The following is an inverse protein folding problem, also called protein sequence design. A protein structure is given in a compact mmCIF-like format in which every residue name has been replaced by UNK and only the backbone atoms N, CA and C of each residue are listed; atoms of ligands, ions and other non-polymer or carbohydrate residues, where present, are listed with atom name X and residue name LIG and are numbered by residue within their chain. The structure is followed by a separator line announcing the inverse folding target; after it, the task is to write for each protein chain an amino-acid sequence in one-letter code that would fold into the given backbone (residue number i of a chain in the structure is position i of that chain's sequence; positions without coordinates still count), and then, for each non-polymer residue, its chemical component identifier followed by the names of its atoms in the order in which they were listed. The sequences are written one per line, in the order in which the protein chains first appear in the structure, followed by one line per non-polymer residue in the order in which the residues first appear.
data_IF_639482442258
#
_entry.id   IF_639482442258
#
_cell.length_a   1.000
_cell.length_b   1.000
_cell.length_c   1.000
_cell.angle_alpha   90.00
_cell.angle_beta   90.00
_cell.angle_gamma   90.00
#
_symmetry.space_group_name_H-M   'P 1'
#
loop_
_entity.id
_entity.type
_entity.pdbx_description
1 polymer ?
#
# COMPACT_ATOMS: atom_id res chain seq x y z
N UNK A 1 6.32 7.65 18.15
CA UNK A 1 5.69 8.83 19.12
C UNK A 1 5.86 8.96 20.33
N UNK A 2 6.53 9.87 20.52
CA UNK A 2 6.61 9.70 22.39
C UNK A 2 5.94 11.12 23.04
N UNK A 3 4.92 11.79 21.76
CA UNK A 3 3.47 12.57 22.38
C UNK A 3 2.99 12.56 23.11
N UNK A 4 2.61 13.36 24.29
CA UNK A 4 1.54 13.14 25.47
C UNK A 4 0.41 12.07 24.91
N UNK A 5 -0.03 11.26 25.33
CA UNK A 5 -1.99 10.84 24.84
C UNK A 5 -2.40 11.44 25.56
N UNK A 6 -2.67 12.77 24.97
CA UNK A 6 -3.74 14.02 25.13
C UNK A 6 -4.22 14.79 24.11
N UNK A 7 -5.68 15.06 24.54
CA UNK A 7 -6.07 15.70 23.27
C UNK A 7 -5.78 17.50 23.35
N UNK A 8 -5.77 18.12 22.18
CA UNK A 8 -5.75 19.33 22.07
C UNK A 8 -6.43 20.43 22.97
N UNK A 9 -5.89 21.61 23.76
CA UNK A 9 -7.20 22.21 24.20
C UNK A 9 -7.90 22.80 23.68
N UNK A 10 -9.02 23.14 24.59
CA UNK A 10 -10.61 23.21 24.19
C UNK A 10 -11.07 22.03 22.98
N UNK A 11 -10.55 20.57 23.03
CA UNK A 11 -11.77 19.56 22.76
C UNK A 11 -11.68 18.79 23.77
N UNK A 12 -12.47 17.62 23.45
CA UNK A 12 -13.24 16.73 24.43
C UNK A 12 -12.82 15.98 23.87
N UNK A 13 -12.74 14.14 24.49
CA UNK A 13 -12.55 12.90 23.97
C UNK A 13 -13.84 12.40 24.23
N UNK A 14 -14.51 12.33 22.93
CA UNK A 14 -15.83 12.19 22.68
C UNK A 14 -16.12 10.18 22.57
N UNK A 15 -14.84 9.65 22.47
CA UNK A 15 -14.74 8.47 22.26
C UNK A 15 -13.42 8.01 22.04
N UNK A 16 -13.64 6.37 21.75
CA UNK A 16 -12.43 5.52 21.86
C UNK A 16 -12.82 3.93 21.13
N UNK A 17 -11.95 3.59 20.13
CA UNK A 17 -12.16 2.44 19.19
C UNK A 17 -10.74 1.41 19.37
N UNK A 18 -11.45 0.14 19.60
CA UNK A 18 -9.97 -0.61 19.55
C UNK A 18 -9.79 -1.49 18.34
N UNK A 19 -8.40 -1.10 17.92
CA UNK A 19 -8.08 -2.16 16.49
C UNK A 19 -7.16 -3.38 16.36
N UNK A 20 -8.12 -4.51 16.41
CA UNK A 20 -6.87 -5.61 16.81
C UNK A 20 -6.40 -6.09 15.63
N UNK A 21 -5.34 -7.08 15.83
CA UNK A 21 -4.34 -7.26 14.65
C UNK A 21 -3.85 -6.06 13.44
N UNK A 22 -3.71 -5.17 14.25
CA UNK A 22 -2.38 -4.03 13.73
C UNK A 22 -1.33 -4.44 14.11
N UNK A 23 -0.42 -4.83 12.96
CA UNK A 23 0.99 -4.69 13.18
C UNK A 23 1.95 -3.18 14.01
N UNK A 24 1.04 -2.61 14.25
CA UNK A 24 1.19 -1.21 14.82
C UNK A 24 0.85 -1.18 16.25
N UNK A 25 2.17 -0.93 17.25
CA UNK A 25 2.10 -1.02 19.10
C UNK A 25 2.57 -2.47 19.06
N UNK A 26 3.24 -3.22 17.87
CA UNK A 26 3.52 -4.74 18.72
C UNK A 26 5.21 -4.41 19.44
N UNK A 27 4.83 -3.91 20.89
CA UNK A 27 5.83 -3.56 21.62
C UNK A 27 6.55 -4.93 21.97
N UNK A 28 8.08 -4.90 21.92
CA UNK A 28 8.82 -6.63 22.46
C UNK A 28 8.13 -7.77 21.74
N UNK A 29 7.95 -7.47 20.64
CA UNK A 29 7.78 -9.02 19.73
C UNK A 29 6.45 -9.33 19.76
N UNK A 30 5.43 -8.93 20.60
CA UNK A 30 4.17 -9.78 21.27
C UNK A 30 3.28 -8.73 20.29
N UNK A 31 2.48 -9.12 19.36
CA UNK A 31 1.23 -7.84 18.74
C UNK A 31 0.10 -7.45 19.61
N UNK A 32 0.61 -6.03 20.13
CA UNK A 32 -0.66 -5.95 20.66
C UNK A 32 -1.94 -4.86 19.79
N UNK A 33 -2.88 -4.88 20.09
CA UNK A 33 -4.08 -4.13 19.83
C UNK A 33 -3.74 -2.40 20.17
N UNK A 34 -4.17 -1.82 18.81
CA UNK A 34 -3.87 0.42 18.87
C UNK A 34 -5.39 0.29 19.26
N UNK A 35 -5.76 1.64 19.44
CA UNK A 35 -6.12 2.40 20.34
C UNK A 35 -6.65 3.45 19.98
N UNK A 36 -7.86 4.21 18.84
CA UNK A 36 -7.96 5.34 18.34
C UNK A 36 -8.84 6.63 19.44
N UNK A 37 -8.32 7.87 19.83
CA UNK A 37 -9.43 8.58 20.61
C UNK A 37 -9.73 9.63 19.43
N UNK A 38 -11.29 9.69 19.44
CA UNK A 38 -11.24 11.01 18.57
C UNK A 38 -11.53 12.47 19.73
N UNK A 39 -10.71 13.19 19.30
CA UNK A 39 -10.71 14.60 20.01
C UNK A 39 -11.55 15.39 19.60
N UNK A 40 -13.10 15.63 19.80
CA UNK A 40 -13.82 16.75 19.29
C UNK A 40 -14.15 18.00 19.59
N UNK A 41 -14.22 18.85 18.66
CA UNK A 41 -14.53 20.21 19.02
C UNK A 41 -15.55 20.34 20.01
N UNK A 42 -16.14 21.43 20.98
CA UNK A 42 -17.63 21.63 21.80
C UNK A 42 -17.95 22.76 20.28
N UNK A 43 -19.54 22.34 20.66
CA UNK A 43 -20.32 23.11 19.49
C UNK A 43 -19.97 24.82 20.34
N UNK A 44 -19.86 25.37 19.02
CA UNK A 44 -19.93 27.10 19.88
C UNK A 44 -21.37 27.65 19.68
N UNK A 45 -21.09 28.56 20.80
CA UNK A 45 -22.19 29.14 21.10
C UNK A 45 -23.30 29.88 20.22
N UNK A 46 -23.96 29.12 19.98
CA UNK A 46 -24.77 29.22 18.55
C UNK A 46 -25.06 28.13 17.47
N UNK A 47 -24.52 27.42 17.09
CA UNK A 47 -24.45 26.23 16.75
C UNK A 47 -25.67 25.05 17.18
N UNK A 48 -25.79 25.03 17.73
CA UNK A 48 -27.09 24.08 18.43
C UNK A 48 -26.26 22.31 18.39
N UNK A 49 -27.24 21.90 18.72
CA UNK A 49 -27.01 20.06 18.44
C UNK A 49 -28.59 20.00 17.71
N UNK A 50 -27.88 19.07 16.46
CA UNK A 50 -28.97 18.77 15.64
C UNK A 50 -29.55 17.25 16.41
N UNK A 51 -30.57 16.76 16.08
CA UNK A 51 -31.44 15.30 16.33
C UNK A 51 -30.45 14.06 16.45
N UNK A 52 -29.04 14.42 15.97
CA UNK A 52 -28.20 13.10 16.39
C UNK A 52 -26.92 13.52 17.35
N UNK A 53 -27.13 14.56 17.98
CA UNK A 53 -26.08 14.85 19.66
C UNK A 53 -24.61 15.77 18.89
N UNK A 54 -25.00 15.96 17.32
CA UNK A 54 -23.32 16.67 16.69
C UNK A 54 -24.57 18.21 16.58
N UNK A 55 -23.45 18.81 16.37
CA UNK A 55 -23.10 20.27 15.79
C UNK A 55 -23.76 20.14 14.49
N UNK A 56 -24.80 21.45 13.86
CA UNK A 56 -25.75 21.49 12.90
C UNK A 56 -24.16 21.68 11.34
N UNK A 57 -24.44 21.41 10.63
CA UNK A 57 -23.66 21.27 9.24
C UNK A 57 -22.90 22.23 9.12
N UNK A 58 -23.87 23.86 9.32
CA UNK A 58 -23.03 24.99 8.71
C UNK A 58 -22.15 25.44 9.96
N UNK A 59 -21.95 24.74 10.94
CA UNK A 59 -20.39 24.61 12.06
C UNK A 59 -20.04 23.87 11.92
N UNK A 60 -19.96 22.46 10.61
CA UNK A 60 -18.97 21.71 11.07
C UNK A 60 -18.18 22.11 9.27
N UNK A 61 -17.57 21.81 9.04
CA UNK A 61 -16.86 21.70 7.90
C UNK A 61 -16.32 20.10 7.30
N UNK A 62 -17.57 19.80 6.99
CA UNK A 62 -17.37 18.46 6.28
C UNK A 62 -16.21 17.84 4.95
N UNK A 63 -14.83 18.79 5.01
CA UNK A 63 -13.78 18.76 4.70
C UNK A 63 -12.38 18.25 5.24
N UNK A 64 -12.10 17.12 4.73
CA UNK A 64 -11.02 16.72 6.00
C UNK A 64 -9.51 17.35 5.94
N UNK A 65 -9.26 17.84 6.27
CA UNK A 65 -7.96 18.40 6.81
C UNK A 65 -7.09 18.42 7.77
N UNK A 66 -5.72 19.02 7.82
CA UNK A 66 -5.08 18.68 8.93
C UNK A 66 -4.80 20.48 9.74
N UNK A 67 -5.31 20.36 11.30
CA UNK A 67 -4.91 21.75 11.46
C UNK A 67 -3.64 21.77 12.20
N UNK A 68 -3.29 23.36 12.06
CA UNK A 68 -1.91 23.62 12.38
C UNK A 68 -1.66 23.77 13.72
N UNK A 69 -1.01 23.11 14.34
CA UNK A 69 -0.16 22.92 15.78
C UNK A 69 -0.66 21.47 16.10
N UNK A 70 -0.67 20.51 15.91
CA UNK A 70 -1.06 19.27 16.31
C UNK A 70 -0.24 18.51 15.46
N UNK A 71 1.02 18.08 15.26
CA UNK A 71 2.30 17.52 14.67
C UNK A 71 1.68 16.75 13.83
N UNK A 72 0.60 15.67 13.79
CA UNK A 72 0.32 14.80 13.01
C UNK A 72 -0.94 14.43 12.66
N UNK A 73 -1.96 14.79 12.45
CA UNK A 73 -2.92 14.23 13.09
C UNK A 73 -4.18 14.90 11.90
N UNK A 74 -5.22 14.21 11.25
CA UNK A 74 -6.09 14.84 10.40
C UNK A 74 -7.31 15.34 11.28
N UNK A 75 -8.10 16.13 11.05
CA UNK A 75 -9.56 16.29 11.18
C UNK A 75 -10.51 16.41 10.03
N UNK A 76 -11.78 15.54 10.66
CA UNK A 76 -12.70 15.40 9.82
C UNK A 76 -12.73 14.47 8.87
N UNK A 77 -13.81 12.96 9.38
CA UNK A 77 -14.17 12.81 8.29
C UNK A 77 -16.02 12.52 8.88
N UNK A 78 -16.65 13.20 8.42
CA UNK A 78 -17.97 13.55 9.16
C UNK A 78 -19.36 12.19 9.20
N UNK A 79 -17.99 10.86 9.74
CA UNK A 79 -18.65 9.50 10.64
C UNK A 79 -18.18 9.74 11.74
N UNK A 80 -19.53 10.79 13.07
CA UNK A 80 -18.51 10.24 14.21
C UNK A 80 -18.74 9.02 14.50
N UNK A 81 -18.10 8.20 15.33
CA UNK A 81 -18.22 6.74 15.91
C UNK A 81 -18.21 6.39 16.87
N UNK A 82 -19.56 6.52 17.47
CA UNK A 82 -19.97 6.37 19.06
C UNK A 82 -18.82 5.16 19.83
N UNK A 83 -18.20 5.94 20.31
CA UNK A 83 -16.87 5.40 21.37
C UNK A 83 -17.76 5.23 22.93
N UNK A 84 -16.53 4.34 23.54
CA UNK A 84 -16.95 4.42 24.72
C UNK A 84 -16.49 4.97 25.93
N UNK A 85 -15.76 6.41 25.63
CA UNK A 85 -14.98 6.61 26.71
C UNK A 85 -16.37 7.69 26.99
N UNK A 86 -17.07 8.49 26.46
CA UNK A 86 -17.76 9.41 26.93
C UNK A 86 -19.38 9.42 26.20
N UNK A 87 -19.99 8.58 26.47
CA UNK A 87 -21.66 8.72 25.66
C UNK A 87 -22.30 9.41 26.29
N UNK A 88 -22.29 9.96 27.51
CA UNK A 88 -23.02 11.47 28.11
C UNK A 88 -22.51 12.64 27.10
N UNK A 89 -21.85 12.66 26.17
CA UNK A 89 -21.80 14.05 25.78
C UNK A 89 -22.87 13.91 24.98
N UNK A 90 -23.50 15.15 25.62
CA UNK A 90 -24.82 15.64 24.95
C UNK A 90 -24.36 16.40 23.09
N UNK A 91 -23.67 16.88 23.17
CA UNK A 91 -23.21 17.39 21.73
C UNK A 91 -21.98 17.53 21.68
N UNK A 92 -21.22 17.02 20.38
CA UNK A 92 -19.91 16.91 19.91
C UNK A 92 -20.38 17.62 18.41
N UNK A 93 -18.58 18.64 18.41
CA UNK A 93 -18.52 18.95 16.99
C UNK A 93 -18.01 17.97 15.96
N UNK A 94 -16.86 18.40 15.11
CA UNK A 94 -16.19 17.91 14.31
C UNK A 94 -14.91 17.46 15.24
N UNK A 95 -14.70 15.61 14.53
CA UNK A 95 -13.20 15.63 15.01
C UNK A 95 -12.05 16.35 15.06
N UNK A 96 -11.74 17.41 15.74
CA UNK A 96 -10.45 18.39 15.76
C UNK A 96 -9.22 17.38 15.87
N UNK A 97 -9.09 16.75 16.14
CA UNK A 97 -7.84 15.63 16.36
C UNK A 97 -7.81 14.08 16.85
N UNK A 98 -7.47 12.89 15.64
CA UNK A 98 -7.16 11.78 16.44
C UNK A 98 -6.12 11.12 16.72
N UNK A 99 -5.85 10.82 18.47
CA UNK A 99 -5.09 10.19 18.94
C UNK A 99 -4.86 8.53 18.75
N UNK A 100 -3.84 8.02 18.42
CA UNK A 100 -3.74 6.63 18.08
C UNK A 100 -2.60 6.61 19.53
N UNK A 101 -2.60 5.10 20.04
CA UNK A 101 -1.99 5.10 21.27
C UNK A 101 -2.36 3.31 21.10
N UNK A 102 -1.00 2.86 21.82
CA UNK A 102 -0.70 1.51 22.59
C UNK A 102 -1.47 1.18 23.95
N UNK A 103 -1.34 1.72 24.54
CA UNK A 103 -1.92 2.15 25.78
C UNK A 103 -3.46 2.04 25.58
N UNK A 104 -4.41 1.38 26.55
CA UNK A 104 -5.98 1.76 26.40
C UNK A 104 -6.55 2.67 26.80
N UNK A 105 -7.48 3.42 26.42
CA UNK A 105 -7.57 4.45 26.98
C UNK A 105 -7.83 4.69 28.39
N UNK A 106 -8.72 3.80 29.10
CA UNK A 106 -8.99 4.12 30.32
C UNK A 106 -8.31 3.30 31.58
N UNK A 107 -6.75 3.18 30.87
CA UNK A 107 -5.52 2.96 31.22
C UNK A 107 -4.83 4.42 32.05
N UNK A 108 -5.45 5.48 31.46
CA UNK A 108 -4.98 7.05 31.73
C UNK A 108 -6.15 7.94 31.65
N UNK A 109 -7.57 7.87 31.52
CA UNK A 109 -8.40 8.15 31.95
C UNK A 109 -9.65 7.79 32.57
N UNK A 110 -9.48 7.98 33.84
CA UNK A 110 -10.82 6.99 34.86
C UNK A 110 -12.13 7.39 34.38
N UNK A 111 -12.37 8.28 33.55
CA UNK A 111 -13.43 8.46 32.79
C UNK A 111 -14.42 7.81 31.64
N UNK A 112 -13.45 7.14 31.33
CA UNK A 112 -13.92 5.72 30.42
C UNK A 112 -14.03 4.32 30.79
N UNK A 113 -15.07 4.01 30.43
CA UNK A 113 -14.97 2.69 30.42
C UNK A 113 -14.22 1.12 29.89
N UNK A 114 -14.01 0.04 30.84
CA UNK A 114 -13.08 -0.81 30.38
C UNK A 114 -13.74 -1.48 29.17
N UNK A 115 -14.44 -1.11 28.86
CA UNK A 115 -15.55 -2.09 27.50
C UNK A 115 -15.52 -2.06 26.54
N UNK A 116 -14.66 -2.72 25.28
CA UNK A 116 -13.90 -2.29 23.94
C UNK A 116 -15.10 -2.26 22.92
N UNK A 117 -15.14 -1.30 22.02
CA UNK A 117 -15.75 -2.31 20.52
C UNK A 117 -14.54 -2.04 19.50
N UNK A 118 -14.37 -3.07 18.86
CA UNK A 118 -13.50 -3.41 17.74
C UNK A 118 -13.79 -3.24 16.50
N UNK A 119 -13.23 -2.46 16.21
CA UNK A 119 -13.24 -1.77 14.62
C UNK A 119 -12.06 -2.17 13.77
N UNK A 120 -11.84 -3.11 13.70
CA UNK A 120 -10.69 -3.57 12.48
C UNK A 120 -10.72 -2.90 11.12
N UNK A 121 -12.05 -2.43 10.56
CA UNK A 121 -11.19 -1.51 9.45
C UNK A 121 -11.00 -0.14 9.93
N UNK A 122 -10.34 0.03 10.98
CA UNK A 122 -9.74 1.59 11.68
C UNK A 122 -7.81 0.70 11.93
N UNK A 123 -8.31 -0.58 11.94
CA UNK A 123 -6.74 -0.54 11.74
C UNK A 123 -5.55 -0.61 10.84
N UNK A 124 -5.96 0.27 9.68
CA UNK A 124 -5.42 0.74 8.48
C UNK A 124 -6.05 2.55 8.37
N UNK A 125 -6.84 3.08 9.15
CA UNK A 125 -7.30 4.37 8.71
C UNK A 125 -6.40 5.83 9.48
N UNK A 126 -5.01 5.45 9.34
CA UNK A 126 -4.44 6.36 8.89
C UNK A 126 -3.92 7.55 7.76
N UNK A 127 -4.97 8.55 7.70
CA UNK A 127 -5.12 9.57 6.88
C UNK A 127 -3.73 10.42 6.78
N UNK A 128 -3.26 10.95 5.65
CA UNK A 128 -1.93 11.66 5.51
C UNK A 128 -1.52 12.52 6.00
N UNK A 129 -1.95 12.72 7.09
CA UNK A 129 -1.62 13.52 8.54
C UNK A 129 -0.84 12.77 9.26
N UNK A 130 -0.49 11.51 9.42
CA UNK A 130 -0.06 10.65 9.95
C UNK A 130 1.37 9.84 9.63
N UNK A 131 0.94 9.82 7.95
CA UNK A 131 2.28 8.73 7.79
C UNK A 131 2.77 9.67 5.75
N UNK A 132 4.17 9.38 5.48
CA UNK A 132 4.51 9.64 4.64
C UNK A 132 4.02 8.28 3.90
N UNK A 133 3.40 8.70 2.58
CA UNK A 133 2.83 7.81 1.57
C UNK A 133 1.96 8.05 0.40
N UNK A 134 1.29 7.68 -0.80
CA UNK A 134 0.25 7.69 -1.17
C UNK A 134 -1.16 7.43 -1.13
N UNK A 135 -1.56 8.69 -1.29
CA UNK A 135 -2.94 9.47 -1.27
C UNK A 135 -4.24 8.90 -2.02
N UNK A 136 -3.80 7.90 -3.06
CA UNK A 136 -4.50 7.09 -3.76
C UNK A 136 -4.79 5.91 -3.58
N UNK A 137 -4.23 5.39 -2.85
CA UNK A 137 -3.97 4.04 -1.99
C UNK A 137 -5.17 3.76 -0.80
N UNK A 138 -6.17 3.01 -1.21
CA UNK A 138 -7.20 2.86 -0.53
C UNK A 138 -6.51 2.00 0.21
N UNK A 139 -7.06 1.85 1.83
CA UNK A 139 -6.21 1.42 3.10
C UNK A 139 -6.56 -0.50 2.99
N UNK A 140 -7.93 -0.39 2.20
CA UNK A 140 -8.43 -1.95 2.25
C UNK A 140 -8.02 -2.24 0.79
N UNK A 141 -7.86 -1.91 -0.14
CA UNK A 141 -7.35 -2.58 -1.48
C UNK A 141 -6.49 -3.32 -1.33
N UNK A 142 -6.36 -4.59 -2.50
CA UNK A 142 -5.41 -6.15 -2.15
C UNK A 142 -4.28 -5.66 -2.85
N UNK A 143 -3.61 -4.37 -3.14
CA UNK A 143 -2.29 -3.15 -3.15
C UNK A 143 -2.24 -3.05 -2.49
N UNK A 144 -2.56 -2.79 -1.23
CA UNK A 144 -2.63 -1.72 -0.25
C UNK A 144 -0.81 -2.00 0.52
N UNK A 145 -0.85 -3.53 0.84
CA UNK A 145 0.43 -3.97 1.57
C UNK A 145 1.73 -3.92 0.44
N UNK A 146 0.95 -4.54 -0.76
CA UNK A 146 2.23 -4.23 -1.31
C UNK A 146 2.95 -3.36 -1.49
N UNK A 147 2.33 -1.97 -1.74
CA UNK A 147 2.60 -0.73 -2.69
C UNK A 147 3.32 0.01 -1.12
N UNK A 148 2.90 -0.02 0.45
CA UNK A 148 3.33 0.39 1.56
C UNK A 148 4.92 -0.28 1.39
N UNK A 149 4.79 -2.05 1.17
CA UNK A 149 6.60 -2.52 1.40
C UNK A 149 7.41 -1.95 -0.05
N UNK A 150 6.38 -1.44 -1.01
CA UNK A 150 7.72 -0.84 -1.72
C UNK A 150 7.56 0.65 -1.72
N UNK A 151 6.99 1.17 -1.09
CA UNK A 151 7.67 2.09 -0.88
C UNK A 151 8.36 2.69 0.54
N UNK A 152 8.77 1.52 1.44
CA UNK A 152 9.32 1.63 2.45
C UNK A 152 10.56 1.19 1.77
N UNK A 153 10.82 0.12 1.03
CA UNK A 153 12.07 -0.26 0.52
C UNK A 153 12.52 0.43 -0.68
N UNK A 154 11.99 1.83 -1.17
CA UNK A 154 12.27 2.47 -2.22
C UNK A 154 12.54 2.10 -3.33
N UNK A 155 11.44 0.74 -3.65
CA UNK A 155 11.46 0.48 -4.75
C UNK A 155 10.25 1.01 -5.40
N UNK A 156 9.37 1.48 -5.29
CA UNK A 156 8.24 2.89 -5.62
C UNK A 156 8.72 4.39 -5.39
N UNK A 157 8.63 5.06 -6.23
CA UNK A 157 8.72 6.84 -5.50
C UNK A 157 7.26 6.98 -6.07
N UNK A 158 6.11 6.36 -6.47
CA UNK A 158 4.42 6.96 -7.32
C UNK A 158 5.40 7.69 -8.93
N UNK A 159 3.47 8.42 -9.15
CA UNK A 159 3.38 9.22 -10.17
C UNK A 159 4.55 10.58 -10.09
N UNK A 160 3.69 10.63 -8.61
CA UNK A 160 3.91 12.07 -8.05
C UNK A 160 4.55 11.83 -6.73
N UNK A 161 5.10 12.74 -5.98
CA UNK A 161 5.22 12.66 -4.18
C UNK A 161 3.91 11.71 -2.97
N UNK A 162 3.05 12.15 -4.44
CA UNK A 162 1.78 11.83 -3.05
C UNK A 162 0.61 10.92 -4.07
N UNK A 163 1.12 10.51 -5.33
CA UNK A 163 -0.02 9.78 -6.06
C UNK A 163 0.87 8.78 -6.35
N UNK A 164 0.57 7.17 -6.51
CA UNK A 164 1.06 5.84 -6.67
C UNK A 164 0.19 5.56 -8.21
N UNK A 165 -1.11 6.11 -8.23
CA UNK A 165 -2.04 5.30 -9.92
C UNK A 165 -2.14 3.89 -9.90
N UNK A 166 -3.09 3.49 -8.31
CA UNK A 166 -2.88 2.33 -8.90
C UNK A 166 -3.47 1.41 -9.56
N UNK A 167 -4.51 2.33 -10.25
CA UNK A 167 -5.51 1.45 -11.76
C UNK A 167 -4.64 1.78 -12.74
N UNK A 168 -3.34 2.62 -12.77
CA UNK A 168 -3.01 3.23 -14.08
C UNK A 168 -2.93 1.89 -14.95
N UNK A 169 -2.42 2.21 -15.98
CA UNK A 169 -1.54 0.42 -16.81
C UNK A 169 0.27 0.82 -16.42
N UNK A 170 0.48 -0.16 -16.23
CA UNK A 170 2.23 0.04 -16.10
C UNK A 170 2.33 -0.07 -17.77
N UNK A 171 3.76 0.42 -17.62
CA UNK A 171 4.65 0.69 -18.70
C UNK A 171 5.43 -0.65 -18.52
N UNK A 172 6.48 -0.98 -19.27
CA UNK A 172 7.17 -2.03 -19.46
C UNK A 172 9.03 -1.24 -18.80
N UNK A 173 8.85 0.17 -18.95
CA UNK A 173 10.00 0.83 -18.71
C UNK A 173 9.86 0.65 -16.67
N UNK A 174 8.08 1.14 -16.40
CA UNK A 174 7.40 1.32 -15.11
C UNK A 174 8.48 0.14 -13.99
N UNK A 175 7.79 -1.34 -14.90
CA UNK A 175 8.28 -2.55 -14.37
C UNK A 175 9.53 -3.15 -14.36
N UNK A 176 10.39 -2.76 -15.29
CA UNK A 176 11.55 -2.93 -15.35
C UNK A 176 12.37 -2.51 -13.32
N UNK A 177 12.07 -0.86 -13.94
CA UNK A 177 12.87 -0.30 -12.79
C UNK A 177 12.41 -0.32 -11.20
N UNK A 178 10.98 -1.17 -10.76
CA UNK A 178 10.53 -1.68 -9.67
C UNK A 178 11.60 -3.13 -9.57
N UNK A 179 11.92 -3.55 -11.15
CA UNK A 179 12.66 -4.85 -10.54
C UNK A 179 13.78 -4.46 -10.10
N UNK A 180 14.70 -3.84 -10.88
CA UNK A 180 16.31 -3.32 -10.58
C UNK A 180 16.07 -2.47 -9.35
N UNK A 181 15.21 -1.82 -8.81
CA UNK A 181 15.53 -1.37 -7.04
C UNK A 181 15.27 -2.24 -6.31
N UNK A 182 14.44 -2.89 -6.82
CA UNK A 182 14.18 -4.47 -6.10
C UNK A 182 15.60 -5.00 -6.09
N UNK A 183 16.35 -4.99 -6.69
CA UNK A 183 17.42 -6.12 -6.91
C UNK A 183 18.51 -5.27 -6.13
N UNK A 184 18.24 -3.94 -5.88
CA UNK A 184 19.51 -2.86 -4.42
C UNK A 184 19.80 -2.46 -5.99
N UNK A 185 19.03 -1.66 -6.87
CA UNK A 185 19.84 -0.81 -7.94
C UNK A 185 21.59 -1.34 -8.24
N UNK A 186 21.93 -2.71 -9.29
CA UNK A 186 23.14 -2.62 -9.22
C UNK A 186 23.61 -1.87 -10.31
N UNK A 187 24.88 -2.36 -10.48
CA UNK A 187 25.66 -1.38 -11.83
C UNK A 187 25.40 -2.07 -13.29
N UNK A 188 25.16 -1.35 -14.17
CA UNK A 188 24.70 -1.91 -15.18
C UNK A 188 25.52 -1.08 -16.97
N UNK A 189 25.53 -1.68 -17.49
CA UNK A 189 26.03 -0.78 -19.00
C UNK A 189 25.51 0.18 -19.30
N UNK A 190 25.98 1.37 -19.40
CA UNK A 190 25.17 2.53 -20.25
C UNK A 190 24.47 2.08 -21.09
N UNK A 191 24.54 1.45 -22.36
CA UNK A 191 24.05 0.98 -23.65
C UNK A 191 23.06 -0.39 -23.31
N UNK A 192 21.73 -0.90 -23.64
CA UNK A 192 21.33 -1.80 -23.79
C UNK A 192 21.18 -2.37 -24.95
N UNK A 193 21.63 -1.98 -26.02
CA UNK A 193 21.67 -1.92 -27.29
C UNK A 193 20.21 -2.08 -27.80
N UNK A 194 18.89 -1.20 -27.29
CA UNK A 194 17.75 -0.43 -27.69
C UNK A 194 17.48 0.20 -28.47
N UNK A 195 17.57 0.54 -29.46
CA UNK A 195 17.11 2.13 -30.27
C UNK A 195 15.95 2.95 -29.89
N UNK A 196 15.46 2.21 -29.10
CA UNK A 196 14.25 3.40 -28.23
C UNK A 196 14.41 3.21 -26.94
N UNK A 197 15.67 2.96 -26.49
CA UNK A 197 15.95 3.18 -25.12
C UNK A 197 17.16 4.66 -25.38
N UNK A 198 17.00 5.21 -24.82
CA UNK A 198 18.26 6.80 -24.63
C UNK A 198 18.63 6.55 -23.27
N UNK A 199 20.25 6.00 -23.32
CA UNK A 199 20.87 6.46 -22.20
C UNK A 199 20.78 7.13 -21.14
N UNK A 200 20.03 8.60 -21.56
CA UNK A 200 19.68 9.54 -20.42
C UNK A 200 18.15 9.47 -19.88
N UNK A 201 17.70 7.76 -20.60
CA UNK A 201 16.30 7.90 -19.74
C UNK A 201 16.33 7.07 -18.38
N UNK A 202 15.42 7.87 -17.60
CA UNK A 202 15.70 7.30 -16.22
C UNK A 202 15.41 5.74 -16.32
N UNK A 203 14.77 5.05 -16.90
CA UNK A 203 14.78 3.73 -17.41
C UNK A 203 16.23 3.13 -17.75
N UNK A 204 16.88 3.74 -18.14
CA UNK A 204 18.10 3.18 -19.36
C UNK A 204 18.54 1.89 -18.28
N UNK A 205 19.27 2.84 -17.48
CA UNK A 205 19.93 1.65 -16.17
C UNK A 205 19.03 0.25 -15.97
N UNK A 206 18.17 0.54 -15.48
CA UNK A 206 17.04 -0.47 -15.43
C UNK A 206 16.84 -1.68 -16.34
N UNK A 207 16.96 -0.69 -17.90
CA UNK A 207 16.40 -1.58 -18.79
C UNK A 207 17.93 -2.35 -19.12
N UNK A 208 19.28 -1.93 -19.23
CA UNK A 208 20.53 -2.24 -19.10
C UNK A 208 20.52 -3.51 -18.56
N UNK A 209 20.29 -3.69 -17.26
CA UNK A 209 20.62 -4.12 -16.02
C UNK A 209 19.29 -5.74 -16.73
N UNK A 210 18.54 -5.55 -16.83
CA UNK A 210 17.58 -6.61 -16.80
C UNK A 210 17.80 -7.26 -18.49
N UNK A 211 18.47 -6.79 -19.00
CA UNK A 211 18.81 -7.21 -20.46
C UNK A 211 20.15 -7.78 -20.66
N UNK A 212 21.22 -7.77 -19.74
CA UNK A 212 22.49 -7.93 -19.11
C UNK A 212 22.56 -9.44 -18.65
N UNK A 213 20.98 -9.52 -17.75
CA UNK A 213 20.94 -10.87 -16.94
C UNK A 213 19.87 -11.20 -17.34
N UNK A 214 19.57 -11.27 -18.63
CA UNK A 214 18.76 -12.18 -19.23
C UNK A 214 16.91 -12.10 -18.66
N UNK A 215 16.58 -11.32 -18.13
CA UNK A 215 15.21 -10.55 -17.66
C UNK A 215 14.72 -10.60 -18.87
N UNK A 216 15.17 -9.82 -19.85
CA UNK A 216 14.16 -9.42 -21.35
C UNK A 216 14.75 -9.68 -22.60
N UNK A 217 14.81 -9.72 -23.49
CA UNK A 217 15.09 -9.51 -24.70
C UNK A 217 14.93 -8.46 -26.05
N UNK A 218 13.80 -7.74 -25.14
CA UNK A 218 12.97 -7.33 -25.77
C UNK A 218 11.86 -7.46 -26.83
N UNK A 219 11.23 -6.90 -27.83
CA UNK A 219 10.16 -7.23 -28.36
C UNK A 219 10.08 -7.16 -29.94
N UNK A 220 11.20 -7.33 -30.11
CA UNK A 220 11.96 -7.46 -31.74
C UNK A 220 12.48 -6.10 -31.80
N UNK A 221 12.84 -6.18 -33.62
CA UNK A 221 13.66 -4.81 -34.00
C UNK A 221 14.64 -4.15 -33.03
N UNK A 222 15.39 -4.94 -32.19
CA UNK A 222 16.13 -3.85 -31.27
C UNK A 222 15.82 -3.20 -30.41
N UNK A 223 14.15 -3.97 -30.30
CA UNK A 223 13.85 -2.51 -29.00
C UNK A 223 13.05 -2.96 -28.15
N UNK A 224 12.90 -2.44 -26.99
CA UNK A 224 12.28 -2.61 -25.55
C UNK A 224 11.12 -2.60 -25.38
N UNK A 225 9.99 -1.23 -26.24
CA UNK A 225 9.13 -0.56 -25.96
C UNK A 225 8.88 -0.57 -24.52
N UNK A 226 9.42 0.72 -24.26
CA UNK A 226 9.24 1.44 -22.89
C UNK A 226 8.31 1.75 -22.66
N UNK A 227 7.47 2.59 -23.24
CA UNK A 227 6.26 2.87 -23.08
C UNK A 227 4.96 2.19 -23.42
N UNK A 228 5.45 0.65 -24.04
CA UNK A 228 3.61 -0.34 -23.99
C UNK A 228 3.52 -1.04 -23.05
N UNK A 229 2.56 -0.99 -22.99
CA UNK A 229 1.63 -1.31 -21.66
C UNK A 229 1.89 -2.61 -21.56
N UNK A 230 2.18 -3.22 -20.10
CA UNK A 230 2.93 -4.33 -19.75
C UNK A 230 1.87 -5.63 -20.10
N UNK A 231 1.75 -6.72 -21.07
CA UNK A 231 0.67 -7.72 -20.38
C UNK A 231 1.15 -8.29 -18.97
N UNK A 232 -0.16 -8.96 -18.60
CA UNK A 232 0.02 -10.14 -17.23
C UNK A 232 1.42 -11.04 -17.73
N UNK A 233 1.19 -11.41 -18.52
CA UNK A 233 1.92 -12.58 -18.91
C UNK A 233 3.89 -12.17 -18.95
N UNK A 234 3.71 -11.09 -19.73
CA UNK A 234 5.19 -11.05 -19.71
C UNK A 234 5.79 -10.19 -18.09
N UNK A 235 5.22 -9.46 -17.76
CA UNK A 235 5.53 -9.43 -16.12
C UNK A 235 5.71 -10.62 -15.47
N UNK A 236 4.75 -11.64 -15.28
CA UNK A 236 5.43 -13.00 -14.55
C UNK A 236 6.49 -13.82 -15.31
N UNK A 237 6.51 -13.46 -16.48
CA UNK A 237 7.77 -13.88 -17.38
C UNK A 237 8.79 -13.36 -16.92
N UNK A 238 9.17 -12.03 -16.11
CA UNK A 238 10.19 -11.38 -15.73
C UNK A 238 10.75 -11.66 -14.57
N UNK A 239 9.50 -12.15 -13.69
CA UNK A 239 10.24 -12.76 -12.24
C UNK A 239 9.97 -14.07 -12.15
N UNK A 240 9.77 -14.41 -13.17
CA UNK A 240 10.39 -15.91 -13.27
C UNK A 240 11.47 -16.08 -14.05
N UNK A 241 11.71 -15.26 -14.48
CA UNK A 241 13.53 -15.26 -14.95
C UNK A 241 14.57 -15.12 -14.27
N UNK A 242 13.73 -13.83 -13.32
CA UNK A 242 14.28 -13.10 -11.98
C UNK A 242 14.58 -14.15 -10.80
N UNK A 243 13.53 -15.21 -10.75
CA UNK A 243 13.37 -16.59 -9.95
C UNK A 243 14.69 -17.72 -10.48
N UNK A 244 15.51 -17.24 -11.61
CA UNK A 244 16.32 -18.54 -12.62
C UNK A 244 15.72 -19.27 -13.14
N UNK A 245 14.49 -19.12 -13.75
CA UNK A 245 13.85 -19.68 -14.92
C UNK A 245 13.93 -21.13 -14.61
N UNK A 246 12.51 -21.33 -13.19
CA UNK A 246 12.95 -22.89 -12.57
C UNK A 246 11.52 -23.22 -13.23
N UNK A 247 11.11 -24.85 -13.32
CA UNK A 247 10.39 -25.55 -14.12
C UNK A 247 9.06 -25.79 -13.26
N UNK A 248 8.27 -25.28 -13.98
CA UNK A 248 6.91 -26.15 -13.02
C UNK A 248 6.97 -27.52 -12.50
N UNK A 249 6.48 -28.05 -11.40
CA UNK A 249 6.11 -29.08 -11.17
C UNK A 249 4.88 -29.68 -11.23
N UNK A 250 4.05 -28.81 -11.16
CA UNK A 250 2.91 -29.51 -11.44
C UNK A 250 1.63 -27.96 -12.28
N UNK A 251 0.97 -28.90 -13.46
CA UNK A 251 0.30 -28.03 -14.75
C UNK A 251 -0.74 -27.26 -13.89
N UNK A 252 -0.61 -26.07 -14.19
CA UNK A 252 -1.84 -24.92 -14.07
C UNK A 252 -3.42 -25.12 -15.05
N UNK A 253 -4.11 -25.02 -14.18
CA UNK A 253 -5.70 -24.85 -14.56
C UNK A 253 -6.46 -23.81 -15.52
N UNK A 254 -5.33 -22.92 -15.59
CA UNK A 254 -5.72 -21.83 -16.82
C UNK A 254 -6.21 -22.16 -18.29
N UNK A 255 -7.16 -21.89 -18.73
CA UNK A 255 -7.83 -22.21 -20.20
C UNK A 255 -6.99 -21.70 -21.05
N UNK A 256 -6.66 -20.50 -20.98
CA UNK A 256 -7.11 -19.90 -21.63
C UNK A 256 -4.77 -19.36 -22.08
N UNK A 257 -3.97 -20.22 -20.83
CA UNK A 257 -2.58 -20.39 -21.32
C UNK A 257 -2.47 -21.88 -22.09
N UNK A 258 -2.24 -21.81 -23.64
CA UNK A 258 -1.84 -22.76 -24.44
C UNK A 258 0.00 -23.22 -23.70
N UNK A 259 0.12 -24.91 -24.00
CA UNK A 259 1.29 -24.64 -23.81
C UNK A 259 2.62 -24.58 -24.71
N UNK A 260 1.73 -24.17 -25.43
CA UNK A 260 2.58 -23.63 -27.07
C UNK A 260 2.96 -22.36 -26.77
N UNK A 261 2.25 -21.59 -25.52
CA UNK A 261 3.12 -20.26 -25.09
C UNK A 261 4.05 -20.33 -24.93
N UNK A 262 4.78 -19.29 -25.16
CA UNK A 262 6.20 -18.63 -24.53
C UNK A 262 6.34 -18.39 -23.24
N UNK A 263 4.90 -18.29 -22.43
CA UNK A 263 5.00 -17.90 -20.99
C UNK A 263 4.31 -19.02 -20.15
N UNK A 264 3.73 -20.38 -20.96
CA UNK A 264 3.39 -21.59 -20.36
C UNK A 264 3.90 -21.80 -19.24
N UNK A 265 4.95 -21.75 -18.86
CA UNK A 265 6.12 -22.44 -18.00
C UNK A 265 6.44 -21.82 -16.88
N UNK A 266 5.93 -19.93 -17.21
CA UNK A 266 6.60 -19.21 -16.06
C UNK A 266 5.01 -19.05 -15.34
N UNK A 267 4.25 -19.13 -16.18
CA UNK A 267 3.11 -19.12 -15.44
C UNK A 267 2.26 -20.36 -14.89
N UNK A 268 2.85 -21.52 -15.14
CA UNK A 268 2.73 -22.52 -13.80
C UNK A 268 3.47 -22.60 -12.89
N UNK A 269 4.66 -21.97 -13.14
CA UNK A 269 5.65 -22.08 -11.72
C UNK A 269 5.09 -20.78 -10.92
N UNK A 270 4.51 -19.71 -11.78
CA UNK A 270 4.16 -18.22 -10.73
C UNK A 270 3.07 -19.14 -10.11
N UNK A 271 1.90 -19.96 -10.93
CA UNK A 271 0.79 -20.67 -9.78
C UNK A 271 0.50 -21.52 -8.95
N UNK A 272 1.94 -22.37 -9.30
CA UNK A 272 2.52 -23.31 -8.14
C UNK A 272 3.06 -22.72 -6.71
N UNK A 273 3.91 -22.05 -6.84
CA UNK A 273 4.07 -20.83 -5.74
C UNK A 273 3.47 -19.78 -5.44
N UNK A 274 2.23 -20.05 -5.75
CA UNK A 274 1.39 -18.60 -5.30
C UNK A 274 1.69 -17.19 -5.70
N UNK A 275 2.63 -16.56 -6.59
CA UNK A 275 3.08 -15.50 -7.20
C UNK A 275 1.53 -14.96 -8.26
N UNK A 276 0.74 -15.77 -8.66
CA UNK A 276 -0.33 -15.20 -9.21
C UNK A 276 -1.58 -16.33 -8.73
N UNK A 277 -2.90 -16.06 -8.84
CA UNK A 277 -4.17 -17.02 -8.97
C UNK A 277 -4.48 -16.30 -9.96
N UNK A 278 -4.72 -15.52 -10.91
CA UNK A 278 -5.21 -15.66 -12.03
C UNK A 278 -6.53 -14.54 -11.69
N UNK A 279 -6.99 -14.13 -12.65
CA UNK A 279 -7.99 -13.48 -12.63
C UNK A 279 -9.56 -14.11 -12.26
N UNK A 280 -9.52 -15.58 -12.40
CA UNK A 280 -10.45 -16.39 -11.65
C UNK A 280 -9.63 -17.63 -11.41
N UNK A 281 -10.37 -19.09 -10.84
CA UNK A 281 -9.55 -19.77 -10.91
C UNK A 281 -9.13 -20.94 -11.85
N UNK A 282 -9.93 -20.19 -13.03
CA UNK A 282 -9.43 -20.99 -14.39
C UNK A 282 -9.16 -20.18 -15.73
N UNK A 283 -9.35 -19.19 -15.50
CA UNK A 283 -8.23 -17.75 -16.23
C UNK A 283 -6.99 -16.99 -15.98
N UNK A 284 -6.10 -16.94 -16.09
CA UNK A 284 -4.88 -16.00 -16.20
C UNK A 284 -5.21 -14.76 -16.91
N UNK A 285 -5.63 -14.00 -17.95
CA UNK A 285 -5.38 -13.31 -19.21
C UNK A 285 -4.57 -12.58 -19.21
N UNK A 286 -3.43 -13.47 -20.04
CA UNK A 286 -2.09 -13.28 -20.46
C UNK A 286 -2.00 -11.97 -21.39
N UNK A 287 -3.41 -11.65 -21.75
CA UNK A 287 -2.81 -9.90 -22.78
C UNK A 287 -3.30 -9.26 -21.86
N UNK A 288 -4.39 -9.41 -20.95
CA UNK A 288 -4.58 -8.35 -20.00
C UNK A 288 -3.30 -6.74 -19.68
N UNK A 289 -3.75 -5.83 -19.92
CA UNK A 289 -2.72 -4.52 -19.41
C UNK A 289 -2.91 -5.18 -17.85
N UNK A 290 -1.64 -5.50 -17.52
CA UNK A 290 -1.15 -4.56 -16.22
C UNK A 290 -1.05 -3.73 -15.57
N UNK A 291 -2.04 -3.64 -14.44
CA UNK A 291 -1.85 -2.23 -13.65
C UNK A 291 -0.95 -2.25 -12.53
N UNK A 292 -0.70 -0.72 -12.04
CA UNK A 292 0.65 -0.96 -11.53
C UNK A 292 0.19 -1.58 -10.13
N UNK A 293 -0.80 -1.46 -9.56
CA UNK A 293 -1.52 -2.44 -8.05
C UNK A 293 -0.97 -3.67 -8.64
N UNK A 294 -1.50 -4.36 -9.36
CA UNK A 294 -1.39 -5.88 -9.88
C UNK A 294 0.39 -6.14 -9.76
N UNK A 295 1.13 -5.03 -10.90
CA UNK A 295 2.43 -5.24 -10.45
C UNK A 295 3.30 -4.96 -9.60
N UNK A 296 2.81 -4.38 -8.68
CA UNK A 296 2.93 -4.40 -6.72
C UNK A 296 2.88 -5.65 -5.84
N UNK A 297 1.68 -6.05 -6.44
CA UNK A 297 0.89 -7.22 -5.70
C UNK A 297 1.87 -8.44 -6.19
N UNK A 298 2.46 -8.46 -7.65
CA UNK A 298 3.06 -9.49 -8.27
C UNK A 298 4.50 -9.81 -7.35
N UNK A 299 4.75 -8.46 -7.58
CA UNK A 299 6.69 -8.52 -6.79
C UNK A 299 6.86 -8.43 -5.71
N UNK A 300 5.64 -8.26 -4.88
CA UNK A 300 5.53 -8.38 -3.02
C UNK A 300 5.37 -9.91 -3.00
N UNK A 301 4.23 -10.96 -3.40
CA UNK A 301 4.03 -11.88 -3.41
C UNK A 301 5.66 -12.82 -4.11
N UNK A 302 6.20 -12.55 -5.05
CA UNK A 302 7.79 -12.97 -5.24
C UNK A 302 8.79 -12.71 -3.97
N UNK A 303 8.75 -11.20 -3.68
CA UNK A 303 8.97 -11.20 -2.31
C UNK A 303 9.38 -12.10 -1.35
N UNK A 304 8.08 -11.90 -0.70
CA UNK A 304 7.33 -13.12 0.41
C UNK A 304 7.89 -14.80 -0.06
N UNK A 305 8.04 -14.80 -1.46
CA UNK A 305 8.41 -16.52 -1.31
C UNK A 305 9.32 -16.57 -1.53
N UNK A 306 10.53 -15.91 -1.52
CA UNK A 306 11.88 -15.97 -2.19
C UNK A 306 12.73 -14.81 -1.44
N UNK A 307 12.33 -13.78 -1.04
CA UNK A 307 13.47 -12.58 -0.37
C UNK A 307 14.45 -13.96 0.20
N UNK A 308 14.22 -14.42 1.28
CA UNK A 308 15.68 -15.52 1.79
C UNK A 308 16.29 -16.25 1.04
N UNK A 309 15.85 -16.82 -0.25
CA UNK A 309 16.45 -18.16 -1.04
C UNK A 309 16.93 -17.67 -1.99
N UNK A 310 16.43 -16.72 -2.95
CA UNK A 310 16.84 -16.22 -3.95
C UNK A 310 18.28 -15.03 -4.06
N UNK A 311 19.30 -15.51 -4.62
CA UNK A 311 20.37 -14.34 -4.62
C UNK A 311 19.99 -13.77 -6.18
N UNK A 312 19.49 -12.34 -6.03
CA UNK A 312 19.38 -11.83 -7.06
C UNK A 312 20.52 -11.29 -7.84
N UNK A 313 20.00 -10.95 -9.29
CA UNK A 313 21.17 -10.88 -10.18
C UNK A 313 22.05 -9.80 -10.17
N UNK A 314 22.82 -9.75 -9.77
CA UNK A 314 24.04 -8.64 -9.55
C UNK A 314 24.14 -7.74 -8.15
N UNK A 315 23.18 -8.69 -7.23
CA UNK A 315 22.79 -7.85 -5.47
C UNK A 315 24.63 -7.38 -5.48
N UNK A 316 24.60 -6.37 -4.68
CA UNK A 316 25.70 -6.61 -3.79
C UNK A 316 25.78 -6.85 -2.53
N UNK A 317 26.57 -7.81 -1.80
CA UNK A 317 26.25 -8.22 -0.46
C UNK A 317 26.39 -7.03 0.31
#
# INVERSE_FOLDING_TARGET
MTGENLCPPGTLVAGWWKADGSGFCDLGGAPQPRYYLDCNRVCDDGCGCGASGICATECTDANCRCLEGCGSQSVDCTRFRYGQCNQNVECVGEIACRVVTCVPPWEWDPTCTTTSATDNQTAFHDRPCLHDGFTDVAPDAFYTEAVGWMAAEGITTGLTNDLFGPREPAPRSHFATFLWRYAGRPDAPADSGFVDVSPDAWYAQPVSWMVGHGLTTGIGDNRFGPDMILPRSQAITFLWRLAGSPTARVAHNFSDVSSSNYFDVAVGWAAENGVTTGVSPTLFAPTQPLTRAQAATFLHRFHMLFHDTLALPGATP
#
